data_IF_881748293138
#
_entry.id   IF_881748293138
#
_cell.length_a   1.000
_cell.length_b   1.000
_cell.length_c   1.000
_cell.angle_alpha   90.00
_cell.angle_beta   90.00
_cell.angle_gamma   90.00
#
_symmetry.space_group_name_H-M   'P 1'
#
loop_
_entity.id
_entity.type
_entity.pdbx_description
1 polymer ?
#
# COMPACT_ATOMS: atom_id res chain seq x y z
N UNK A 1 -9.82 1.16 18.15
CA UNK A 1 -9.20 0.08 17.33
C UNK A 1 -10.61 0.61 16.11
N UNK A 2 -9.67 0.72 14.63
CA UNK A 2 -10.43 0.89 13.44
C UNK A 2 -11.34 0.15 12.95
N UNK A 3 -12.89 0.34 12.65
CA UNK A 3 -13.69 -1.25 12.57
C UNK A 3 -13.38 -0.37 11.16
N UNK A 4 -13.04 -1.84 10.59
CA UNK A 4 -12.40 -2.12 8.78
C UNK A 4 -14.22 -3.10 8.24
N UNK A 5 -14.96 -3.12 8.92
CA UNK A 5 -16.13 -3.49 8.35
C UNK A 5 -16.71 -1.83 7.75
N UNK A 6 -17.32 -1.08 8.73
CA UNK A 6 -17.90 0.04 8.25
C UNK A 6 -16.67 0.89 6.97
N UNK A 7 -14.87 0.59 7.50
CA UNK A 7 -14.93 1.46 6.58
C UNK A 7 -14.69 0.87 5.23
N UNK A 8 -15.03 0.04 5.03
CA UNK A 8 -14.90 -1.11 3.87
C UNK A 8 -16.44 -0.64 3.39
N UNK A 9 -17.63 -0.91 3.59
CA UNK A 9 -18.81 0.09 3.07
C UNK A 9 -18.32 1.65 3.14
N UNK A 10 -18.03 2.42 3.85
CA UNK A 10 -17.74 4.03 3.54
C UNK A 10 -17.21 4.41 2.19
N UNK A 11 -15.93 3.25 2.11
CA UNK A 11 -14.84 3.40 0.95
C UNK A 11 -15.91 2.75 -0.24
N UNK A 12 -16.81 1.51 -0.63
CA UNK A 12 -17.71 1.19 -0.97
C UNK A 12 -18.50 2.57 -1.51
N UNK A 13 -19.51 3.12 -0.70
CA UNK A 13 -20.01 4.35 -0.50
C UNK A 13 -19.44 5.56 -1.60
N UNK A 14 -18.32 6.01 -0.64
CA UNK A 14 -17.47 6.90 -1.46
C UNK A 14 -16.91 6.88 -2.90
N UNK A 15 -16.31 5.29 -3.66
CA UNK A 15 -15.97 4.90 -4.67
C UNK A 15 -17.58 5.38 -5.94
N UNK A 16 -18.54 4.48 -5.52
CA UNK A 16 -19.98 5.03 -6.74
C UNK A 16 -19.87 6.34 -6.21
N UNK A 17 -19.79 7.30 -5.35
CA UNK A 17 -20.29 8.70 -5.54
C UNK A 17 -18.41 9.51 -6.39
N UNK A 18 -17.42 9.08 -6.11
CA UNK A 18 -16.66 9.75 -6.21
C UNK A 18 -16.27 10.25 -7.80
N UNK A 19 -16.39 11.60 -7.97
CA UNK A 19 -15.99 12.24 -8.89
C UNK A 19 -14.16 12.58 -9.06
N UNK A 20 -13.44 12.59 -10.12
CA UNK A 20 -12.20 13.37 -10.07
C UNK A 20 -12.76 14.73 -10.28
N UNK A 21 -11.32 15.43 -9.17
CA UNK A 21 -10.88 16.40 -9.44
C UNK A 21 -9.65 17.06 -10.10
N UNK A 22 -9.25 16.46 -9.93
CA UNK A 22 -7.30 16.66 -11.19
C UNK A 22 -7.38 15.62 -12.56
N UNK A 23 -6.52 15.62 -13.02
CA UNK A 23 -6.25 14.94 -14.19
C UNK A 23 -5.12 13.76 -13.49
N UNK A 24 -4.99 12.14 -13.91
CA UNK A 24 -4.14 11.59 -13.79
C UNK A 24 -3.91 10.84 -14.24
N UNK A 25 -4.19 11.43 -15.95
CA UNK A 25 -3.87 9.85 -16.97
C UNK A 25 -2.05 9.83 -17.37
N UNK A 26 -1.55 10.84 -17.00
CA UNK A 26 -0.31 11.16 -17.26
C UNK A 26 0.61 9.74 -16.25
N UNK A 27 0.10 9.56 -15.09
CA UNK A 27 0.52 8.75 -14.21
C UNK A 27 0.11 7.62 -14.54
N UNK A 28 -0.91 7.63 -14.44
CA UNK A 28 -2.30 6.23 -14.68
C UNK A 28 -1.56 5.31 -16.36
N UNK A 29 -1.44 6.26 -17.26
CA UNK A 29 -0.79 5.61 -18.55
C UNK A 29 0.79 4.74 -18.16
N UNK A 30 1.76 5.44 -16.85
CA UNK A 30 2.95 4.48 -16.87
C UNK A 30 2.13 3.63 -15.73
N UNK A 31 1.40 3.67 -14.61
CA UNK A 31 0.70 2.71 -14.29
C UNK A 31 0.66 1.31 -15.01
N UNK A 32 -0.39 1.66 -16.12
CA UNK A 32 -0.93 0.50 -17.40
C UNK A 32 0.01 0.26 -18.46
N UNK A 33 1.37 0.91 -18.50
CA UNK A 33 2.16 0.63 -19.49
C UNK A 33 2.55 -0.74 -19.20
N UNK A 34 2.71 -1.49 -20.66
CA UNK A 34 2.76 -3.12 -21.10
C UNK A 34 4.01 -3.40 -20.19
N UNK A 35 4.90 -3.00 -19.97
CA UNK A 35 6.23 -3.00 -19.16
C UNK A 35 6.32 -3.10 -17.77
N UNK A 36 5.43 -1.91 -16.66
CA UNK A 36 4.81 -1.88 -15.94
C UNK A 36 4.23 -2.78 -15.35
N UNK A 37 3.08 -2.97 -16.31
CA UNK A 37 1.64 -4.12 -16.05
C UNK A 37 2.51 -5.65 -15.73
N UNK A 38 3.16 -6.13 -16.58
CA UNK A 38 3.54 -7.18 -16.92
C UNK A 38 4.52 -7.62 -15.27
N UNK A 39 5.24 -6.72 -14.98
CA UNK A 39 6.18 -6.70 -13.37
C UNK A 39 4.83 -6.80 -12.26
N UNK A 40 3.89 -5.94 -12.26
CA UNK A 40 2.82 -5.89 -11.42
C UNK A 40 2.20 -7.16 -11.36
N UNK A 41 2.02 -8.09 -12.78
CA UNK A 41 1.43 -9.23 -13.31
C UNK A 41 2.19 -10.29 -12.33
N UNK A 42 3.27 -10.81 -12.22
CA UNK A 42 4.60 -10.97 -12.00
C UNK A 42 4.35 -11.45 -9.94
N UNK A 43 4.27 -10.31 -9.97
CA UNK A 43 3.87 -10.04 -8.33
C UNK A 43 2.92 -10.53 -8.20
N UNK A 44 1.66 -10.28 -9.12
CA UNK A 44 0.21 -10.15 -8.26
C UNK A 44 0.19 -12.02 -8.17
N UNK A 45 0.77 -12.73 -9.01
CA UNK A 45 0.90 -14.44 -9.65
C UNK A 45 1.37 -14.74 -8.66
N UNK A 46 2.20 -14.37 -7.64
CA UNK A 46 3.02 -14.71 -6.57
C UNK A 46 2.29 -14.67 -5.18
N UNK A 47 1.72 -13.15 -4.98
CA UNK A 47 1.02 -12.94 -3.60
C UNK A 47 -0.52 -13.04 -3.39
N UNK A 48 -1.16 -13.24 -4.64
CA UNK A 48 -2.41 -13.13 -4.62
C UNK A 48 -3.08 -11.52 -4.34
N UNK A 49 -2.29 -10.47 -4.32
CA UNK A 49 -2.88 -9.19 -4.47
C UNK A 49 -3.10 -9.07 -5.82
N UNK A 50 -3.96 -7.92 -6.42
CA UNK A 50 -4.48 -7.58 -7.49
C UNK A 50 -3.38 -6.49 -7.92
N UNK A 51 -2.88 -6.80 -9.13
CA UNK A 51 -1.89 -6.12 -9.68
C UNK A 51 -1.87 -4.38 -9.96
N UNK A 52 -3.44 -4.28 -9.99
CA UNK A 52 -3.86 -2.19 -10.20
C UNK A 52 -3.60 -1.78 -8.70
N UNK A 53 -3.76 -2.57 -7.56
CA UNK A 53 -3.39 -2.01 -6.08
C UNK A 53 -2.14 -2.43 -5.92
N UNK A 54 -1.19 -3.34 -6.43
CA UNK A 54 0.10 -2.97 -6.71
C UNK A 54 0.97 -1.81 -7.06
N UNK A 55 0.77 -1.64 -8.10
CA UNK A 55 0.70 -0.04 -9.01
C UNK A 55 0.69 0.87 -8.67
N UNK A 56 -1.10 1.05 -7.89
CA UNK A 56 -1.42 2.27 -6.95
C UNK A 56 0.03 2.39 -5.15
N UNK A 57 0.23 1.69 -5.14
CA UNK A 57 1.40 1.29 -3.90
C UNK A 57 2.59 1.89 -4.41
N UNK A 58 2.71 1.38 -5.37
CA UNK A 58 4.29 1.54 -5.82
C UNK A 58 4.19 3.26 -6.38
N UNK A 59 3.34 3.65 -6.69
CA UNK A 59 3.00 5.09 -7.27
C UNK A 59 2.86 6.11 -5.60
N UNK A 60 2.59 5.62 -4.77
CA UNK A 60 2.02 6.22 -3.30
C UNK A 60 3.77 6.37 -2.53
N UNK A 61 4.45 5.06 -3.01
CA UNK A 61 5.43 4.86 -2.03
C UNK A 61 6.47 5.68 -2.23
N UNK A 62 6.37 5.49 -4.30
CA UNK A 62 7.86 6.29 -4.65
C UNK A 62 7.74 6.39 -5.84
N UNK A 63 6.75 6.64 -6.17
CA UNK A 63 6.26 7.53 -7.80
C UNK A 63 6.80 6.47 -8.56
N UNK A 64 6.30 5.36 -8.57
CA UNK A 64 6.71 4.04 -9.22
C UNK A 64 8.47 4.08 -9.70
N UNK A 65 9.42 4.56 -9.03
CA UNK A 65 10.63 4.28 -8.83
C UNK A 65 10.74 3.08 -8.82
N UNK A 66 11.37 2.09 -9.58
CA UNK A 66 12.04 1.28 -10.08
C UNK A 66 13.08 0.63 -8.95
N UNK A 67 13.84 1.41 -8.68
CA UNK A 67 14.83 1.38 -7.79
C UNK A 67 13.61 1.51 -6.17
N UNK A 68 12.95 2.04 -5.85
CA UNK A 68 12.66 2.02 -4.75
C UNK A 68 11.70 0.87 -4.05
N UNK A 69 11.66 0.47 -2.74
CA UNK A 69 11.13 -0.79 -2.40
C UNK A 69 9.05 -0.16 -2.22
N UNK A 70 8.38 -1.21 -2.37
CA UNK A 70 6.83 -1.04 -2.29
C UNK A 70 6.55 -1.07 -0.97
N UNK A 71 7.60 -1.25 0.46
CA UNK A 71 7.38 -1.46 1.47
C UNK A 71 7.71 0.16 2.31
N UNK A 72 8.62 1.19 1.67
CA UNK A 72 8.74 2.09 2.30
C UNK A 72 9.56 3.42 1.25
N UNK A 73 9.92 2.74 0.20
CA UNK A 73 10.73 3.86 -1.03
C UNK A 73 12.01 3.38 -0.79
N UNK A 74 12.64 2.74 0.05
CA UNK A 74 14.19 2.86 0.19
C UNK A 74 14.59 1.82 -1.24
N UNK A 75 15.60 1.98 -1.17
CA UNK A 75 17.05 1.17 -2.24
C UNK A 75 15.96 0.12 -1.91
N UNK A 76 15.53 -0.88 -2.76
CA UNK A 76 15.43 -2.75 -2.46
C UNK A 76 16.83 -3.22 -2.57
N UNK A 77 17.76 -2.83 -2.93
CA UNK A 77 18.95 -3.14 -3.33
C UNK A 77 19.71 -3.38 -1.93
N UNK A 78 19.40 -2.62 -0.61
CA UNK A 78 20.57 -2.15 0.36
C UNK A 78 19.22 -2.58 1.61
N UNK A 79 19.72 -2.55 2.37
CA UNK A 79 19.10 -2.68 3.77
C UNK A 79 18.27 -2.31 4.16
N UNK A 80 16.98 -2.32 4.23
CA UNK A 80 15.85 -0.71 4.59
C UNK A 80 16.10 0.20 5.99
N UNK A 81 16.09 1.03 5.73
CA UNK A 81 16.42 1.67 7.28
C UNK A 81 14.87 2.76 7.50
N UNK A 82 14.16 2.92 6.63
CA UNK A 82 12.62 3.31 7.08
C UNK A 82 11.69 2.16 7.66
N UNK A 83 10.17 2.38 7.88
CA UNK A 83 9.94 1.10 8.71
C UNK A 83 8.51 0.88 7.51
N UNK A 84 9.25 -0.56 7.28
CA UNK A 84 9.69 -1.92 7.59
C UNK A 84 11.28 -1.66 7.47
N UNK A 85 11.57 -1.63 8.93
CA UNK A 85 13.47 -1.56 8.16
C UNK A 85 13.64 -3.37 8.82
N UNK A 86 15.16 -3.47 8.26
CA UNK A 86 15.88 -4.64 8.30
C UNK A 86 15.42 -5.49 7.07
N UNK A 87 14.70 -4.60 5.83
CA UNK A 87 14.27 -5.40 5.05
C UNK A 87 15.28 -5.79 3.80
N UNK A 88 15.55 -6.59 2.61
CA UNK A 88 16.50 -6.77 1.87
C UNK A 88 17.43 -7.11 2.35
N UNK A 89 18.86 -6.39 1.32
CA UNK A 89 18.89 -6.27 -0.04
C UNK A 89 18.17 -7.64 -0.27
N UNK A 90 17.65 -6.98 -1.91
CA UNK A 90 17.07 -8.01 -2.47
C UNK A 90 17.53 -8.44 -3.87
N UNK A 91 17.40 -8.82 -4.93
CA UNK A 91 18.34 -9.69 -6.05
C UNK A 91 17.18 -8.47 -7.60
N UNK A 92 15.76 -8.14 -7.07
CA UNK A 92 15.20 -7.52 -7.88
C UNK A 92 13.94 -6.92 -7.07
N UNK A 93 13.23 -5.88 -8.01
CA UNK A 93 11.89 -4.98 -7.43
C UNK A 93 11.03 -6.50 -6.64
N UNK A 94 10.94 -7.46 -7.74
CA UNK A 94 10.10 -7.99 -7.34
C UNK A 94 10.23 -8.85 -6.82
N UNK A 95 11.19 -9.15 -5.67
CA UNK A 95 11.28 -10.45 -4.94
C UNK A 95 11.26 -8.92 -3.77
N UNK A 96 11.85 -7.75 -3.68
CA UNK A 96 11.45 -6.38 -2.49
C UNK A 96 9.70 -6.30 -2.53
N UNK A 97 8.80 -6.42 -3.70
CA UNK A 97 7.48 -6.38 -3.65
C UNK A 97 6.68 -7.27 -3.24
N UNK A 98 7.11 -8.81 -3.37
CA UNK A 98 6.67 -9.88 -2.56
C UNK A 98 7.26 -9.51 -1.13
N UNK A 99 8.07 -9.34 -0.43
CA UNK A 99 8.43 -9.28 0.65
C UNK A 99 7.58 -8.40 1.16
N UNK A 100 7.47 -7.21 0.75
CA UNK A 100 6.58 -6.16 1.19
C UNK A 100 5.07 -6.51 1.90
N UNK A 101 4.41 -7.14 0.35
CA UNK A 101 3.31 -7.40 0.35
C UNK A 101 3.00 -9.03 1.58
N UNK A 102 3.66 -9.75 2.01
CA UNK A 102 3.79 -10.95 2.41
C UNK A 102 4.47 -10.78 3.89
N UNK A 103 5.16 -10.29 4.14
CA UNK A 103 6.14 -9.94 5.24
C UNK A 103 5.85 -9.21 5.97
N UNK A 104 5.38 -7.98 5.05
CA UNK A 104 4.99 -6.70 6.09
C UNK A 104 4.07 -6.57 6.59
N UNK A 105 3.28 -5.80 7.60
CA UNK A 105 1.77 -5.43 7.60
C UNK A 105 1.68 -4.19 7.13
N UNK A 106 0.67 -4.36 6.05
CA UNK A 106 -0.75 -4.92 7.05
C UNK A 106 -0.72 -6.25 6.32
N UNK A 107 -0.14 -6.85 5.78
CA UNK A 107 0.22 -8.78 5.35
C UNK A 107 -0.96 -8.54 4.03
N UNK A 108 -0.91 -7.72 3.20
CA UNK A 108 -1.66 -7.52 2.15
C UNK A 108 -1.67 -8.65 1.04
N UNK A 109 -0.84 -10.00 1.33
CA UNK A 109 -0.89 -11.15 0.65
C UNK A 109 -1.79 -12.15 1.22
N UNK A 110 -2.54 -11.87 2.35
CA UNK A 110 -3.25 -12.21 3.63
C UNK A 110 -4.79 -11.95 3.34
N UNK A 111 -4.92 -11.23 2.38
CA UNK A 111 -6.08 -10.71 2.33
C UNK A 111 -6.71 -11.26 1.34
N UNK A 112 -8.24 -11.89 1.69
CA UNK A 112 -8.81 -12.69 0.79
C UNK A 112 -10.21 -12.19 -0.45
N UNK A 113 -10.35 -11.16 0.10
CA UNK A 113 -11.81 -10.39 -0.31
C UNK A 113 -10.89 -8.87 -1.43
N UNK A 114 -11.08 -8.33 -2.21
CA UNK A 114 -10.70 -7.45 -3.15
C UNK A 114 -11.50 -6.86 -3.83
N UNK A 115 -12.86 -7.09 -3.51
CA UNK A 115 -14.00 -6.04 -3.09
C UNK A 115 -13.47 -4.71 -3.30
N UNK A 116 -13.75 -3.82 -4.23
CA UNK A 116 -13.70 -2.28 -4.65
C UNK A 116 -13.28 -1.62 -2.85
N UNK A 117 -14.85 -1.74 -2.20
CA UNK A 117 -14.44 -1.29 -0.73
C UNK A 117 -13.32 -1.96 0.23
N UNK A 118 -13.13 -3.21 0.09
CA UNK A 118 -11.92 -3.96 0.85
C UNK A 118 -10.29 -3.25 0.06
N UNK A 119 -10.59 -3.77 -1.22
CA UNK A 119 -9.05 -2.88 -1.44
C UNK A 119 -8.89 -1.77 -1.09
N UNK A 120 -9.53 -1.00 -1.48
CA UNK A 120 -9.74 0.63 -0.35
C UNK A 120 -9.40 0.81 0.96
N UNK A 121 -9.89 -0.15 1.64
CA UNK A 121 -10.08 -0.30 3.17
C UNK A 121 -8.20 -0.94 3.29
N UNK A 122 -7.81 -1.98 2.83
CA UNK A 122 -6.55 -2.01 2.15
C UNK A 122 -5.60 -1.58 1.73
N UNK A 123 -5.40 -0.52 1.39
CA UNK A 123 -4.94 -0.05 0.63
C UNK A 123 -4.70 1.55 2.18
N UNK A 124 -5.76 1.87 2.29
CA UNK A 124 -5.21 2.61 3.63
C UNK A 124 -4.71 1.99 4.92
N UNK A 125 -4.89 0.72 4.95
CA UNK A 125 -4.11 0.11 6.35
C UNK A 125 -2.59 0.05 5.61
N UNK A 126 -2.07 0.32 4.48
CA UNK A 126 -0.88 -0.17 4.00
C UNK A 126 0.22 1.52 4.06
N UNK A 127 -1.05 2.30 4.27
CA UNK A 127 -0.57 4.08 4.77
C UNK A 127 -0.46 4.11 6.22
N UNK A 128 -1.52 3.94 6.65
CA UNK A 128 -2.20 3.87 8.20
C UNK A 128 -3.54 4.54 8.30
N UNK A 129 -3.85 3.70 9.35
CA UNK A 129 -5.42 4.11 9.80
C UNK A 129 -5.86 5.21 10.70
N UNK A 130 -4.80 6.07 10.82
CA UNK A 130 -4.87 7.55 11.12
C UNK A 130 -5.91 8.31 10.55
N UNK A 131 -6.36 7.88 9.54
CA UNK A 131 -7.53 9.42 9.24
C UNK A 131 -8.98 8.76 9.59
N UNK A 132 -9.30 7.20 8.88
CA UNK A 132 -10.13 6.02 9.53
C UNK A 132 -10.21 6.45 10.99
N UNK A 133 -9.44 6.39 11.75
CA UNK A 133 -9.54 6.53 12.94
C UNK A 133 -9.85 7.74 13.29
N UNK A 134 -10.16 8.93 12.95
CA UNK A 134 -10.42 10.31 13.17
C UNK A 134 -11.72 10.36 12.15
N UNK A 135 -12.36 9.39 11.23
CA UNK A 135 -13.45 9.08 10.49
C UNK A 135 -13.57 10.29 9.32
N UNK A 136 -12.34 10.54 8.83
CA UNK A 136 -11.81 11.50 7.72
C UNK A 136 -11.91 10.51 6.59
N UNK A 137 -11.55 10.88 5.12
CA UNK A 137 -11.59 10.78 3.88
C UNK A 137 -9.55 10.65 4.05
N UNK A 138 -8.83 9.09 4.02
CA UNK A 138 -7.75 9.53 3.96
C UNK A 138 -7.20 10.23 2.59
N UNK A 139 -6.46 11.24 2.46
CA UNK A 139 -5.80 11.89 1.19
C UNK A 139 -5.24 10.22 0.73
N UNK A 140 -4.15 9.62 1.38
CA UNK A 140 -3.79 8.30 0.35
C UNK A 140 -4.51 7.56 -0.56
N UNK A 141 -5.98 7.38 0.18
CA UNK A 141 -6.70 7.03 -1.07
C UNK A 141 -7.63 8.34 -1.73
N UNK A 142 -7.97 9.32 -1.27
CA UNK A 142 -8.75 9.96 -1.57
C UNK A 142 -8.60 11.13 -2.89
N UNK A 143 -7.02 12.01 -2.47
CA UNK A 143 -6.48 13.27 -3.01
C UNK A 143 -6.42 13.43 -4.28
N UNK A 144 -7.75 14.60 -4.96
CA UNK A 144 -8.17 14.53 -6.05
C UNK A 144 -9.23 14.04 -6.26
N UNK A 145 -9.78 13.87 -5.86
CA UNK A 145 -11.31 13.32 -5.96
C UNK A 145 -12.25 14.35 -5.21
N UNK A 146 -13.77 14.10 -4.94
CA UNK A 146 -14.29 15.34 -4.39
C UNK A 146 -14.80 14.67 -3.42
N UNK A 147 -14.54 13.27 -3.12
CA UNK A 147 -14.55 13.01 -1.43
C UNK A 147 -13.46 13.16 -0.60
N UNK A 148 -12.55 13.94 -1.06
CA UNK A 148 -11.54 14.86 0.31
C UNK A 148 -11.49 16.16 -0.60
N UNK A 149 -10.87 17.02 0.81
CA UNK A 149 -10.92 18.37 0.49
C UNK A 149 -9.76 18.89 1.26
N UNK A 150 -9.03 18.74 2.13
CA UNK A 150 -7.73 18.88 3.17
C UNK A 150 -7.41 17.86 4.23
N UNK A 151 -6.57 17.75 4.78
CA UNK A 151 -6.23 17.18 6.27
C UNK A 151 -5.50 16.24 5.94
N UNK A 152 -4.21 16.84 6.13
CA UNK A 152 -2.78 15.51 6.33
C UNK A 152 -2.28 15.55 7.39
N UNK A 153 -1.85 14.02 7.91
CA UNK A 153 -0.35 14.08 8.66
C UNK A 153 0.98 14.34 7.66
N UNK A 154 1.23 15.18 8.22
CA UNK A 154 2.79 16.01 7.70
C UNK A 154 3.82 15.68 8.48
N UNK A 155 3.87 15.35 9.68
CA UNK A 155 4.93 13.82 9.98
C UNK A 155 4.38 12.98 11.11
N UNK A 156 5.07 12.19 11.12
CA UNK A 156 4.53 10.94 12.20
C UNK A 156 3.53 11.98 13.71
N UNK A 157 2.07 11.42 13.58
CA UNK A 157 1.18 11.82 14.95
C UNK A 157 0.88 13.43 14.73
N UNK A 158 1.12 13.98 13.62
CA UNK A 158 1.09 15.23 13.32
C UNK A 158 0.24 15.56 12.06
N UNK A 159 -1.11 15.96 12.44
CA UNK A 159 -2.28 15.55 11.55
C UNK A 159 -2.37 17.52 11.91
N UNK A 160 -2.40 17.76 10.58
CA UNK A 160 -2.95 19.57 9.90
C UNK A 160 -4.18 19.32 9.55
N UNK A 161 -5.13 19.94 9.37
CA UNK A 161 -7.14 19.79 8.83
C UNK A 161 -6.59 20.67 7.27
N UNK A 162 -5.97 21.63 7.21
CA UNK A 162 -5.81 22.26 6.26
C UNK A 162 -4.86 22.19 4.93
N UNK A 163 -3.65 21.72 5.33
CA UNK A 163 -2.89 21.11 4.56
C UNK A 163 -3.71 19.80 3.50
N UNK A 164 -3.09 20.44 2.05
CA UNK A 164 -3.75 19.34 1.01
C UNK A 164 -2.80 18.37 0.33
N UNK A 165 -2.92 17.10 -0.02
CA UNK A 165 -2.32 16.21 -0.06
C UNK A 165 -2.03 16.52 -1.64
N UNK A 166 -0.91 17.43 -2.06
CA UNK A 166 -0.68 17.49 -3.75
C UNK A 166 -0.60 15.49 -4.61
N UNK A 167 0.01 14.93 -3.85
CA UNK A 167 0.07 13.74 -4.50
C UNK A 167 -1.28 13.25 -4.86
N UNK A 168 -1.28 11.92 -6.08
CA UNK A 168 -2.40 11.85 -6.39
C UNK A 168 -3.14 10.28 -5.82
N UNK A 169 -4.57 10.39 -4.83
CA UNK A 169 -5.11 9.07 -4.12
C UNK A 169 -5.41 7.86 -5.32
N UNK A 170 -5.17 6.83 -4.12
CA UNK A 170 -5.21 5.45 -4.97
C UNK A 170 -6.39 5.21 -5.68
N UNK A 171 -7.80 6.19 -5.18
CA UNK A 171 -9.20 5.75 -5.68
C UNK A 171 -9.15 6.24 -7.57
N UNK A 172 -8.41 7.78 -7.02
CA UNK A 172 -8.49 8.63 -8.40
C UNK A 172 -7.53 7.99 -9.75
N UNK A 173 -6.45 7.21 -9.00
CA UNK A 173 -5.68 6.44 -9.92
C UNK A 173 -6.18 5.07 -10.84
N UNK A 174 -6.76 4.44 -9.41
CA UNK A 174 -7.91 3.39 -9.85
C UNK A 174 -8.68 3.46 -11.18
N UNK A 175 -9.43 4.29 -10.70
CA UNK A 175 -10.61 4.76 -12.26
C UNK A 175 -10.15 5.28 -12.95
N UNK A 176 -8.93 6.07 -13.20
CA UNK A 176 -8.65 6.33 -14.60
C UNK A 176 -7.68 5.72 -15.15
N UNK A 177 -7.14 4.08 -14.44
CA UNK A 177 -6.09 3.01 -14.87
C UNK A 177 -7.46 2.14 -15.57
N UNK A 178 -8.69 2.04 -14.39
CA UNK A 178 -10.07 1.05 -14.79
C UNK A 178 -10.10 1.81 -16.82
N UNK A 179 -10.22 2.90 -16.78
CA UNK A 179 -10.99 3.90 -17.66
C UNK A 179 -9.70 3.42 -19.53
N UNK A 180 -8.50 3.07 -19.05
CA UNK A 180 -7.28 3.50 -19.62
C UNK A 180 -7.21 1.91 -20.39
N UNK A 181 -7.75 0.55 -18.95
CA UNK A 181 -7.58 -0.67 -19.27
C UNK A 181 -8.57 -1.23 -18.66
N UNK A 182 -9.68 -1.46 -18.95
CA UNK A 182 -11.39 -2.15 -18.99
C UNK A 182 -11.05 -3.57 -19.17
N UNK A 183 -9.65 -4.11 -18.55
CA UNK A 183 -9.50 -6.02 -18.19
C UNK A 183 -9.21 -5.41 -16.34
N UNK A 184 -9.01 -4.02 -15.65
CA UNK A 184 -9.34 -4.03 -14.18
C UNK A 184 -10.54 -4.21 -13.77
N UNK A 185 -11.04 -5.02 -13.54
CA UNK A 185 -12.20 -5.16 -12.37
C UNK A 185 -11.98 -5.50 -10.66
N UNK A 186 -12.88 -5.19 -9.88
CA UNK A 186 -12.74 -5.47 -8.35
C UNK A 186 -14.00 -5.79 -8.11
N UNK A 187 -14.54 -6.96 -8.57
CA UNK A 187 -15.67 -7.88 -8.76
C UNK A 187 -15.51 -8.98 -7.46
N UNK A 188 -14.85 -8.80 -6.81
CA UNK A 188 -15.20 -10.15 -6.15
C UNK A 188 -14.49 -10.91 -6.11
N UNK A 189 -12.94 -10.63 -7.18
CA UNK A 189 -12.77 -11.54 -7.74
C UNK A 189 -11.51 -12.56 -6.63
N UNK A 190 -12.52 -13.55 -6.11
CA UNK A 190 -11.22 -14.67 -6.26
C UNK A 190 -10.01 -15.34 -6.87
N UNK A 191 -9.27 -14.21 -6.57
CA UNK A 191 -7.92 -14.77 -7.38
C UNK A 191 -7.47 -16.16 -7.17
N UNK A 192 -8.10 -16.93 -8.63
CA UNK A 192 -7.30 -18.24 -8.95
C UNK A 192 -5.56 -18.16 -9.09
N UNK A 193 -5.23 -18.70 -8.00
CA UNK A 193 -3.77 -18.50 -8.77
C UNK A 193 -3.34 -19.15 -9.69
N UNK A 194 -2.49 -18.88 -10.64
CA UNK A 194 -1.84 -19.45 -11.37
C UNK A 194 -1.09 -20.51 -11.16
N UNK A 195 -1.23 -21.56 -11.24
CA UNK A 195 -0.56 -23.21 -10.81
C UNK A 195 1.04 -23.05 -9.88
N UNK A 196 1.21 -23.63 -8.83
CA UNK A 196 2.27 -23.34 -8.38
C UNK A 196 3.68 -23.43 -9.24
N UNK A 197 4.62 -23.09 -8.76
CA UNK A 197 5.85 -22.51 -9.30
C UNK A 197 6.77 -22.88 -8.20
N UNK A 198 7.65 -24.08 -8.50
CA UNK A 198 8.08 -24.50 -7.01
C UNK A 198 9.03 -23.42 -5.83
N UNK A 199 9.31 -23.80 -4.85
CA UNK A 199 10.38 -23.29 -3.70
C UNK A 199 11.81 -22.99 -3.97
N UNK A 200 12.13 -22.25 -4.20
CA UNK A 200 14.07 -21.95 -4.34
C UNK A 200 14.27 -22.26 -3.29
N UNK A 201 15.36 -23.05 -2.50
CA UNK A 201 15.78 -22.89 -1.25
C UNK A 201 16.35 -21.60 -0.85
N UNK A 202 16.17 -20.91 0.40
CA UNK A 202 16.79 -19.93 1.25
C UNK A 202 18.18 -20.16 1.34
N UNK A 203 19.35 -19.71 1.62
CA UNK A 203 20.92 -19.58 2.64
C UNK A 203 20.88 -18.44 3.85
N UNK A 204 21.96 -19.07 4.42
CA UNK A 204 21.46 -18.28 6.04
C UNK A 204 21.83 -17.08 6.16
N UNK A 205 20.48 -16.35 6.80
CA UNK A 205 21.79 -14.82 7.25
C UNK A 205 23.15 -14.48 8.31
N UNK A 206 23.40 -13.92 7.91
CA UNK A 206 25.07 -13.35 9.19
C UNK A 206 24.23 -12.29 10.00
N UNK A 207 25.10 -12.27 11.20
CA UNK A 207 24.37 -11.15 12.44
C UNK A 207 24.80 -9.60 12.19
N UNK A 208 23.69 -9.03 12.90
CA UNK A 208 23.26 -7.47 12.28
C UNK A 208 24.39 -6.51 13.29
N UNK A 209 24.49 -5.42 13.16
CA UNK A 209 25.21 -4.33 14.07
C UNK A 209 24.57 -2.94 13.70
N UNK A 210 24.25 -2.08 14.87
CA UNK A 210 23.03 -1.02 15.32
C UNK A 210 23.91 0.02 15.37
N UNK A 211 23.48 1.34 14.72
CA UNK A 211 22.98 2.49 14.43
C UNK A 211 22.77 3.58 13.74
N UNK A 212 21.07 4.13 14.62
CA UNK A 212 20.91 5.48 14.34
C UNK A 212 19.57 5.71 12.94
N UNK A 213 18.32 6.07 13.34
CA UNK A 213 17.20 6.24 12.35
C UNK A 213 17.37 7.67 11.75
N UNK A 214 16.12 7.94 10.94
CA UNK A 214 15.57 9.15 9.89
C UNK A 214 14.14 9.02 9.78
N UNK A 215 13.70 10.59 9.27
CA UNK A 215 12.74 10.66 9.28
C UNK A 215 11.73 10.49 8.55
N UNK A 216 10.19 10.64 8.92
CA UNK A 216 9.27 10.60 8.18
C UNK A 216 8.66 9.91 7.85
N UNK A 217 8.53 8.59 8.06
CA UNK A 217 7.68 7.38 7.65
C UNK A 217 6.33 6.99 8.77
N UNK A 218 5.62 7.30 8.62
CA UNK A 218 3.98 7.23 9.25
C UNK A 218 4.37 5.47 10.06
N UNK A 219 5.00 4.57 9.33
CA UNK A 219 5.15 3.11 9.47
C UNK A 219 5.14 3.17 11.58
N UNK A 220 4.95 4.06 12.44
CA UNK A 220 5.15 3.43 14.07
C UNK A 220 3.47 3.42 14.29
N UNK A 221 2.87 2.99 14.23
CA UNK A 221 1.24 2.59 14.90
C UNK A 221 0.88 1.03 14.92
N UNK A 222 1.71 0.16 14.28
CA UNK A 222 1.90 -1.91 14.95
C UNK A 222 2.56 -2.25 15.27
N UNK A 223 3.82 -1.96 16.18
CA UNK A 223 4.78 -2.43 17.30
C UNK A 223 4.17 -1.87 18.76
N UNK A 224 2.68 -1.42 19.17
CA UNK A 224 2.62 -1.26 20.80
C UNK A 224 1.43 -1.96 21.38
N UNK A 225 0.78 -2.85 20.67
CA UNK A 225 0.06 -3.39 21.13
C UNK A 225 0.07 -4.58 22.09
N UNK A 226 1.24 -5.34 21.66
CA UNK A 226 0.99 -6.83 21.95
C UNK A 226 2.17 -7.01 23.33
N UNK A 227 2.65 -6.07 23.94
CA UNK A 227 3.33 -5.91 25.33
C UNK A 227 2.93 -5.23 25.93
N UNK A 228 1.55 -5.28 26.10
CA UNK A 228 0.98 -4.21 27.03
C UNK A 228 0.03 -5.38 28.06
N UNK A 229 0.03 -6.78 27.61
CA UNK A 229 -0.86 -7.61 28.26
C UNK A 229 0.15 -8.81 29.20
N UNK A 230 1.43 -8.89 28.95
CA UNK A 230 2.19 -9.93 30.01
C UNK A 230 3.13 -9.21 30.83
N UNK A 231 2.70 -7.74 31.27
CA UNK A 231 3.41 -7.17 32.64
C UNK A 231 2.27 -6.63 33.18
N UNK A 232 1.74 -7.95 33.96
CA UNK A 232 0.35 -7.66 35.45
C UNK A 232 0.67 -9.11 35.87
N UNK A 233 1.88 -9.78 36.34
CA UNK A 233 2.05 -10.40 37.31
C UNK A 233 2.76 -11.56 37.52
N UNK A 234 4.07 -11.03 38.46
CA UNK A 234 4.72 -11.51 39.27
C UNK A 234 5.93 -10.61 39.80
#
# INVERSE_FOLDING_TARGET
>A
MTNLIALTESNAKRWAAARLTRNFTTVARRLVAPGAKARYQTVSARTGVPWPAIAVIHERECSQDWTGSLAQGDPWNRVSVHVPAGRGPFRSWEEAAIDALVNCAPYAARNKDWSIGRTLAKLEQYNGLGYAARGRPSPYIWAGTDQYRSGKYVRDGVYDPNVVDSQPGCAGLLKTMMALDPTITFTGATITPAASVKPIPAEKPATPSIANPSKGSIGAFIANIFNVVFRRKA
#
